data_IF_417238128888
#
_entry.id   IF_417238128888
#
_cell.length_a   1.000
_cell.length_b   1.000
_cell.length_c   1.000
_cell.angle_alpha   90.00
_cell.angle_beta   90.00
_cell.angle_gamma   90.00
#
_symmetry.space_group_name_H-M   'P 1'
#
loop_
_entity.id
_entity.type
_entity.pdbx_description
1 polymer ?
#
# COMPACT_ATOMS: atom_id res chain seq x y z
N UNK A 1 24.39 4.44 -25.62
CA UNK A 1 22.95 4.97 -25.98
C UNK A 1 22.71 5.51 -24.43
N UNK A 2 22.82 6.78 -24.33
CA UNK A 2 22.40 7.46 -23.19
C UNK A 2 21.21 7.63 -23.25
N UNK A 3 20.16 7.09 -23.05
CA UNK A 3 18.58 7.91 -23.24
C UNK A 3 18.85 8.80 -21.77
N UNK A 4 18.90 9.81 -22.36
CA UNK A 4 18.58 11.03 -20.76
C UNK A 4 16.83 10.73 -20.59
N UNK A 5 16.54 10.28 -19.05
CA UNK A 5 15.47 10.39 -18.81
C UNK A 5 14.82 11.81 -19.28
N UNK A 6 13.82 11.68 -19.49
CA UNK A 6 13.40 13.01 -19.86
C UNK A 6 13.18 14.34 -18.78
N UNK A 7 13.36 15.28 -19.41
CA UNK A 7 13.94 16.49 -18.36
C UNK A 7 12.65 16.80 -17.29
N UNK A 8 11.60 16.15 -17.67
CA UNK A 8 10.25 16.13 -16.75
C UNK A 8 9.42 14.86 -15.79
N UNK A 9 9.93 14.44 -14.82
CA UNK A 9 9.61 13.86 -13.78
C UNK A 9 7.52 13.56 -14.08
N UNK A 10 6.94 14.89 -14.67
CA UNK A 10 5.46 15.10 -14.74
C UNK A 10 5.30 14.72 -16.28
N UNK A 11 6.16 14.93 -17.34
CA UNK A 11 5.90 14.55 -18.54
C UNK A 11 5.24 12.84 -18.71
N UNK A 12 6.08 12.21 -18.19
CA UNK A 12 5.49 10.93 -18.01
C UNK A 12 4.35 10.40 -17.36
N UNK A 13 3.88 11.20 -16.46
CA UNK A 13 2.42 11.07 -16.01
C UNK A 13 0.85 11.61 -16.98
N UNK A 14 1.72 12.83 -17.70
CA UNK A 14 0.70 12.93 -18.98
C UNK A 14 0.89 12.44 -20.20
N UNK A 15 2.12 11.45 -20.81
CA UNK A 15 2.03 10.74 -21.18
C UNK A 15 1.62 8.74 -21.41
N UNK A 16 1.27 9.10 -19.59
CA UNK A 16 0.56 7.43 -19.29
C UNK A 16 -0.13 6.81 -20.20
N UNK A 17 -0.03 6.30 -20.55
CA UNK A 17 -1.57 5.22 -21.10
C UNK A 17 -2.94 5.19 -20.53
N UNK A 18 -2.78 4.75 -19.47
CA UNK A 18 -3.98 5.06 -18.62
C UNK A 18 -4.61 6.13 -17.94
N UNK A 19 -5.98 6.75 -18.39
CA UNK A 19 -6.31 7.90 -17.86
C UNK A 19 -6.14 8.02 -16.92
N UNK A 20 -5.72 9.72 -16.51
CA UNK A 20 -5.44 9.96 -14.37
C UNK A 20 -7.70 9.58 -14.10
N UNK A 21 -8.18 10.34 -14.89
CA UNK A 21 -9.61 10.70 -14.76
C UNK A 21 -10.42 9.22 -14.46
N UNK A 22 -9.58 8.18 -15.20
CA UNK A 22 -10.60 6.38 -15.23
C UNK A 22 -9.90 6.43 -13.92
N UNK A 23 -8.64 6.19 -13.53
CA UNK A 23 -8.29 6.33 -11.93
C UNK A 23 -8.87 6.55 -10.80
N UNK A 24 -9.48 8.04 -11.03
CA UNK A 24 -9.76 9.24 -10.09
C UNK A 24 -11.21 8.78 -9.84
N UNK A 25 -11.88 8.41 -10.99
CA UNK A 25 -13.23 7.88 -10.74
C UNK A 25 -13.53 6.53 -9.69
N UNK A 26 -12.17 5.57 -10.10
CA UNK A 26 -12.18 4.20 -9.31
C UNK A 26 -12.17 4.12 -7.84
N UNK A 27 -10.84 5.38 -7.63
CA UNK A 27 -9.95 5.48 -6.36
C UNK A 27 -10.36 6.26 -5.40
N UNK A 28 -10.56 7.57 -5.86
CA UNK A 28 -10.81 9.13 -5.53
C UNK A 28 -12.09 9.51 -5.48
N UNK A 29 -13.64 8.61 -6.28
CA UNK A 29 -14.55 9.46 -6.59
C UNK A 29 -14.87 10.92 -7.40
N UNK A 30 -13.53 10.83 -8.35
CA UNK A 30 -13.32 11.44 -9.50
C UNK A 30 -12.35 12.49 -9.00
N UNK A 31 -11.58 12.73 -7.95
CA UNK A 31 -10.70 13.62 -7.70
C UNK A 31 -9.48 13.54 -8.32
N UNK A 32 -8.71 14.04 -9.37
CA UNK A 32 -7.61 13.83 -10.27
C UNK A 32 -6.51 14.17 -8.95
N UNK A 33 -6.65 15.38 -8.94
CA UNK A 33 -5.35 15.54 -7.54
C UNK A 33 -4.70 14.40 -7.11
N UNK A 34 -5.79 13.58 -6.15
CA UNK A 34 -5.40 12.61 -5.03
C UNK A 34 -4.51 11.71 -5.69
N UNK A 35 -5.06 11.10 -7.39
CA UNK A 35 -4.13 9.93 -8.29
C UNK A 35 -3.01 10.87 -8.44
N UNK A 36 -3.03 11.65 -9.12
CA UNK A 36 -1.97 12.50 -9.45
C UNK A 36 -0.58 12.48 -8.58
N UNK A 37 -1.13 13.34 -7.02
CA UNK A 37 -0.19 13.08 -5.79
C UNK A 37 0.84 11.87 -5.58
N UNK A 38 -0.02 10.86 -5.69
CA UNK A 38 -0.18 9.28 -5.66
C UNK A 38 1.04 8.82 -6.39
N UNK A 39 1.19 8.84 -7.44
CA UNK A 39 1.64 8.82 -9.16
C UNK A 39 2.78 9.66 -8.72
N UNK A 40 3.66 10.88 -8.48
CA UNK A 40 4.14 11.91 -8.23
C UNK A 40 5.53 11.19 -7.00
N UNK A 41 4.56 10.68 -6.45
CA UNK A 41 5.34 9.68 -5.06
C UNK A 41 5.86 8.59 -5.47
N UNK A 42 5.04 7.95 -6.30
CA UNK A 42 5.90 6.55 -6.59
C UNK A 42 6.94 6.92 -7.85
N UNK A 43 7.07 8.26 -8.29
CA UNK A 43 7.92 8.43 -9.59
C UNK A 43 9.07 8.89 -8.84
N UNK A 44 9.07 9.59 -7.65
CA UNK A 44 9.76 9.99 -6.99
C UNK A 44 11.13 9.18 -6.70
N UNK A 45 9.88 7.99 -5.72
CA UNK A 45 11.29 7.02 -5.45
C UNK A 45 11.76 6.04 -6.76
N UNK A 46 11.47 6.04 -7.74
CA UNK A 46 12.11 5.20 -8.66
C UNK A 46 13.10 5.96 -9.05
N UNK A 47 12.80 7.70 -9.14
CA UNK A 47 13.75 8.38 -9.89
C UNK A 47 15.15 8.13 -8.31
N UNK A 48 14.81 8.42 -7.08
CA UNK A 48 15.54 8.19 -5.65
C UNK A 48 16.42 6.84 -6.30
N UNK A 49 15.93 5.73 -6.26
CA UNK A 49 16.48 4.34 -6.58
C UNK A 49 17.05 4.32 -7.69
N UNK A 50 17.05 4.75 -8.47
CA UNK A 50 17.76 5.11 -9.89
C UNK A 50 19.15 5.62 -9.45
N UNK A 51 18.80 7.09 -9.34
CA UNK A 51 20.10 7.69 -8.97
C UNK A 51 20.90 7.02 -8.18
N UNK A 52 20.59 5.90 -6.78
CA UNK A 52 21.56 4.81 -6.06
C UNK A 52 22.03 4.09 -6.85
N UNK A 53 21.29 3.31 -8.25
CA UNK A 53 21.56 1.86 -8.28
C UNK A 53 22.21 2.58 -10.17
N UNK A 54 21.88 3.31 -10.80
CA UNK A 54 22.63 3.37 -11.91
C UNK A 54 22.92 4.58 -12.31
N UNK A 55 23.39 5.47 -11.79
CA UNK A 55 24.04 6.16 -11.81
C UNK A 55 23.97 7.27 -13.01
N UNK A 56 22.88 7.26 -13.44
CA UNK A 56 22.50 8.37 -14.28
C UNK A 56 21.53 9.21 -14.46
N UNK A 57 20.79 9.44 -13.00
CA UNK A 57 20.54 10.29 -12.15
C UNK A 57 21.28 10.87 -11.39
N UNK A 58 21.32 12.41 -11.27
CA UNK A 58 22.22 12.91 -9.97
C UNK A 58 21.42 13.33 -8.79
N UNK A 59 22.00 13.23 -7.77
CA UNK A 59 21.59 13.63 -6.42
C UNK A 59 20.55 14.52 -6.24
N UNK A 60 20.95 15.84 -6.91
CA UNK A 60 20.23 16.96 -6.81
C UNK A 60 18.65 16.68 -7.86
N UNK A 61 18.92 16.10 -8.64
CA UNK A 61 17.64 15.43 -9.59
C UNK A 61 17.05 14.86 -8.44
N UNK A 62 17.25 14.00 -7.93
CA UNK A 62 17.14 12.39 -7.12
C UNK A 62 16.10 13.79 -5.97
N UNK A 63 16.76 14.41 -5.10
CA UNK A 63 16.38 15.49 -3.96
C UNK A 63 15.07 16.66 -4.58
N UNK A 64 15.68 16.70 -5.54
CA UNK A 64 14.49 17.90 -6.31
C UNK A 64 13.41 17.43 -6.92
N UNK A 65 13.34 16.18 -6.70
CA UNK A 65 12.11 15.02 -7.30
C UNK A 65 11.09 14.76 -6.02
N UNK A 66 11.94 14.03 -4.35
CA UNK A 66 11.43 14.22 -3.53
C UNK A 66 10.97 15.08 -2.83
N UNK A 67 11.38 16.55 -2.73
CA UNK A 67 10.98 17.86 -2.42
C UNK A 67 9.77 18.32 -3.29
N UNK A 68 9.36 17.70 -4.48
CA UNK A 68 8.37 18.42 -5.34
C UNK A 68 6.72 17.08 -4.81
N UNK A 69 7.30 15.75 -4.20
CA UNK A 69 6.55 15.16 -4.00
C UNK A 69 6.23 15.12 -2.80
N UNK A 70 6.46 16.39 -1.93
CA UNK A 70 6.56 16.51 -0.51
C UNK A 70 7.12 15.40 0.51
N UNK A 71 8.08 14.51 0.05
CA UNK A 71 8.64 13.29 0.92
C UNK A 71 10.03 13.87 1.57
N UNK A 72 10.35 12.57 2.30
CA UNK A 72 12.21 12.78 2.58
C UNK A 72 12.24 11.30 2.04
N UNK A 73 14.01 11.30 1.70
CA UNK A 73 14.65 10.27 1.59
C UNK A 73 14.12 9.02 2.37
N UNK A 74 13.86 8.87 3.52
CA UNK A 74 13.92 7.85 4.45
C UNK A 74 12.19 7.51 4.15
N UNK A 75 11.51 8.12 3.87
CA UNK A 75 10.34 7.57 3.48
C UNK A 75 10.18 6.89 2.13
N UNK A 76 11.15 7.34 1.70
CA UNK A 76 11.20 7.05 -0.05
C UNK A 76 11.85 5.67 -0.26
N UNK A 77 12.95 5.09 0.75
CA UNK A 77 13.53 4.12 1.07
C UNK A 77 12.22 3.14 2.06
N UNK A 78 11.75 3.62 3.09
CA UNK A 78 10.17 2.50 3.37
C UNK A 78 9.45 2.41 2.03
N UNK A 79 9.33 3.20 1.57
CA UNK A 79 7.85 2.98 0.60
C UNK A 79 8.92 1.94 -0.73
N UNK A 80 10.01 2.05 -1.08
CA UNK A 80 11.16 1.28 -1.70
C UNK A 80 11.31 -0.19 -1.09
N UNK A 81 11.49 -0.60 0.22
CA UNK A 81 11.35 -1.96 0.73
C UNK A 81 9.96 -1.86 1.56
N UNK A 82 8.60 -1.41 1.17
CA UNK A 82 7.08 -1.70 1.25
C UNK A 82 6.80 -2.27 0.00
N UNK A 83 7.43 -1.86 -1.28
CA UNK A 83 6.62 -2.40 -2.28
C UNK A 83 7.58 -3.30 -3.23
N UNK A 84 8.79 -3.36 -2.38
CA UNK A 84 10.13 -4.36 -3.78
C UNK A 84 10.43 -4.89 -3.28
N UNK A 85 10.96 -5.00 -1.68
CA UNK A 85 11.45 -5.97 -0.99
C UNK A 85 10.49 -6.46 0.21
N UNK A 86 9.43 -6.53 0.33
CA UNK A 86 9.00 -7.01 1.58
C UNK A 86 9.25 -8.51 1.95
N UNK A 87 9.34 -8.84 3.15
CA UNK A 87 9.39 -10.38 3.55
C UNK A 87 7.68 -10.16 3.85
N UNK A 88 7.81 -11.90 4.08
CA UNK A 88 6.19 -12.26 4.20
C UNK A 88 5.83 -12.14 5.72
N UNK A 89 6.14 -11.82 6.51
CA UNK A 89 5.72 -10.98 7.87
C UNK A 89 5.59 -9.43 7.88
N UNK A 90 6.08 -8.52 6.77
CA UNK A 90 5.96 -7.34 6.70
C UNK A 90 5.11 -6.81 5.49
N UNK A 91 4.52 -8.48 4.41
CA UNK A 91 2.59 -8.10 4.02
C UNK A 91 1.94 -8.22 4.41
N UNK A 92 1.75 -8.82 5.67
CA UNK A 92 1.15 -9.62 6.35
C UNK A 92 0.72 -9.73 7.64
N UNK A 93 0.67 -8.26 8.31
CA UNK A 93 0.58 -7.82 9.90
C UNK A 93 -0.65 -8.42 10.28
N UNK A 94 -1.15 -9.36 10.40
CA UNK A 94 -2.42 -9.94 10.83
C UNK A 94 -2.62 -10.55 12.59
N UNK A 95 -2.90 -9.50 13.08
CA UNK A 95 -2.93 -9.85 14.95
C UNK A 95 -3.97 -10.59 15.32
N UNK A 96 -3.65 -11.66 15.79
CA UNK A 96 -4.29 -12.92 16.34
C UNK A 96 -5.86 -11.82 16.66
N UNK A 97 -7.07 -12.93 16.27
CA UNK A 97 -8.35 -12.30 16.81
C UNK A 97 -8.67 -12.71 17.94
N UNK A 98 -8.87 -11.72 18.95
CA UNK A 98 -9.46 -11.94 20.31
C UNK A 98 -10.46 -13.20 20.49
N UNK A 99 -10.96 -13.90 19.79
CA UNK A 99 -12.18 -14.73 19.82
C UNK A 99 -12.53 -15.55 21.32
N UNK A 100 -11.78 -15.39 22.06
CA UNK A 100 -12.27 -16.28 23.55
C UNK A 100 -12.89 -15.02 24.00
N UNK A 101 -12.30 -13.42 24.24
CA UNK A 101 -12.71 -12.33 24.96
C UNK A 101 -14.56 -12.50 24.32
N UNK A 102 -14.80 -12.42 23.08
CA UNK A 102 -15.88 -12.64 22.60
C UNK A 102 -16.76 -13.12 22.90
N UNK A 103 -16.31 -14.70 23.15
CA UNK A 103 -16.68 -15.85 23.60
C UNK A 103 -17.61 -15.73 25.48
N UNK A 104 -16.34 -15.52 25.69
CA UNK A 104 -16.48 -15.49 27.88
C UNK A 104 -17.92 -14.70 28.11
N UNK A 105 -18.36 -13.66 27.41
CA UNK A 105 -19.58 -12.99 27.85
C UNK A 105 -20.65 -13.45 28.23
N UNK A 106 -20.82 -15.25 26.68
CA UNK A 106 -21.88 -15.93 26.86
C UNK A 106 -21.75 -17.60 26.92
N UNK A 107 -20.38 -17.65 26.67
CA UNK A 107 -20.52 -19.15 27.51
C UNK A 107 -18.87 -19.31 27.98
N UNK A 108 -18.34 -20.48 28.62
CA UNK A 108 -16.85 -20.76 28.94
C UNK A 108 -15.97 -20.94 27.61
N UNK A 109 -14.78 -20.41 27.04
CA UNK A 109 -14.34 -20.40 26.30
C UNK A 109 -13.51 -21.44 26.18
N UNK A 110 -13.36 -22.30 27.00
CA UNK A 110 -12.28 -23.96 26.79
C UNK A 110 -13.76 -24.61 26.65
N UNK A 111 -14.87 -24.85 26.97
CA UNK A 111 -16.36 -25.73 26.99
C UNK A 111 -16.25 -25.38 25.27
N UNK A 112 -16.60 -23.72 25.02
CA UNK A 112 -16.85 -23.74 23.51
C UNK A 112 -15.67 -24.74 22.59
N UNK A 113 -14.18 -24.35 22.63
CA UNK A 113 -13.44 -25.00 22.08
C UNK A 113 -13.51 -26.58 22.03
N UNK A 114 -14.24 -26.97 23.28
CA UNK A 114 -14.08 -28.59 22.74
C UNK A 114 -15.25 -28.97 22.07
N UNK A 115 -16.61 -28.12 22.46
CA UNK A 115 -17.94 -28.79 21.48
C UNK A 115 -18.19 -28.12 20.19
N UNK A 116 -16.73 -27.50 19.56
CA UNK A 116 -16.87 -27.26 18.25
C UNK A 116 -15.98 -28.34 17.11
N UNK A 117 -16.52 -28.37 16.26
CA UNK A 117 -15.95 -29.59 15.60
C UNK A 117 -16.51 -31.13 15.29
N UNK A 118 -17.62 -31.40 16.54
CA UNK A 118 -18.28 -32.49 16.18
C UNK A 118 -19.83 -32.33 16.31
N UNK A 119 -20.93 -32.12 15.39
CA UNK A 119 -22.61 -32.17 15.30
C UNK A 119 -23.04 -31.15 14.72
N UNK A 120 -24.51 -31.49 14.33
CA UNK A 120 -25.51 -30.80 13.61
C UNK A 120 -25.62 -29.46 14.50
N UNK A 121 -25.09 -28.11 14.19
CA UNK A 121 -25.55 -27.13 14.80
C UNK A 121 -27.04 -26.35 14.72
N UNK A 122 -27.63 -26.86 15.72
CA UNK A 122 -28.81 -25.81 16.47
C UNK A 122 -28.66 -24.94 16.98
N UNK A 123 -28.70 -23.70 16.19
CA UNK A 123 -28.62 -22.31 16.99
C UNK A 123 -29.60 -22.15 18.23
N UNK A 124 -29.91 -21.48 19.30
CA UNK A 124 -31.11 -21.35 19.87
C UNK A 124 -32.16 -20.72 18.62
N UNK A 125 -33.47 -21.34 18.62
CA UNK A 125 -34.01 -20.25 18.07
C UNK A 125 -34.79 -19.67 18.61
N UNK A 126 -35.34 -18.23 17.99
CA UNK A 126 -36.02 -17.29 18.77
C UNK A 126 -37.46 -17.74 18.02
N UNK A 127 -38.29 -17.83 18.46
CA UNK A 127 -39.53 -17.57 18.54
C UNK A 127 -39.78 -19.15 18.15
N UNK A 128 -41.11 -19.42 18.16
CA UNK A 128 -41.94 -20.83 18.15
C UNK A 128 -41.76 -21.55 16.89
#
# INVERSE_FOLDING_TARGET
GTQRVETDLFSSLENARVPVRYMSRTLAAGNDELVIKSYQKMIAVRIYKRAETVGDVTKEEADAALAKAGMTAEEAEAIYHLTSLPNYQERFVIPPYSREGDIEELYDPQQRKAEMGFGKRQGPQRGL
#
